data_IF_901917926816
#
_entry.id   IF_901917926816
#
_cell.length_a   1.000
_cell.length_b   1.000
_cell.length_c   1.000
_cell.angle_alpha   90.00
_cell.angle_beta   90.00
_cell.angle_gamma   90.00
#
_symmetry.space_group_name_H-M   'P 1'
#
loop_
_entity.id
_entity.type
_entity.pdbx_description
1 polymer ?
#
# COMPACT_ATOMS: atom_id res chain seq x y z
N UNK A 1 46.57 -18.97 18.85
CA UNK A 1 45.99 -18.35 17.25
C UNK A 1 46.07 -19.16 16.20
N UNK A 2 45.01 -19.64 16.00
CA UNK A 2 44.11 -20.78 15.13
C UNK A 2 42.55 -21.43 15.35
N UNK A 3 42.10 -20.15 14.87
CA UNK A 3 40.40 -20.60 15.51
C UNK A 3 39.50 -19.63 14.40
N UNK A 4 40.13 -18.69 13.05
CA UNK A 4 39.78 -17.38 12.41
C UNK A 4 39.41 -17.79 11.02
N UNK A 5 40.02 -19.05 9.97
CA UNK A 5 40.08 -18.81 8.93
C UNK A 5 38.74 -20.47 8.50
N UNK A 6 38.27 -20.57 9.14
CA UNK A 6 37.00 -21.37 8.74
C UNK A 6 35.71 -21.11 8.04
N UNK A 7 35.38 -19.54 8.43
CA UNK A 7 33.89 -19.00 8.25
C UNK A 7 34.23 -17.80 6.49
N UNK A 8 35.26 -17.67 6.24
CA UNK A 8 35.44 -17.36 4.73
C UNK A 8 35.12 -17.86 3.82
N UNK A 9 35.39 -19.10 3.91
CA UNK A 9 34.99 -19.96 2.45
C UNK A 9 33.72 -20.20 2.76
N UNK A 10 32.41 -20.54 2.95
CA UNK A 10 30.98 -20.52 3.11
C UNK A 10 30.37 -19.56 2.14
N UNK A 11 31.04 -18.09 2.59
CA UNK A 11 29.66 -17.20 1.96
C UNK A 11 30.23 -17.39 -0.44
N UNK A 12 31.27 -17.67 -0.37
CA UNK A 12 31.69 -17.53 -2.36
C UNK A 12 30.82 -18.46 -2.40
N UNK A 13 30.37 -19.53 -2.03
CA UNK A 13 29.22 -20.48 -2.83
C UNK A 13 27.89 -20.43 -3.00
N UNK A 14 27.51 -19.72 -2.45
CA UNK A 14 26.09 -18.83 -2.83
C UNK A 14 25.81 -17.98 -3.74
N UNK A 15 26.90 -17.21 -4.50
CA UNK A 15 26.08 -16.22 -5.01
C UNK A 15 26.85 -16.76 -7.01
N UNK A 16 27.05 -17.91 -6.83
CA UNK A 16 27.04 -18.74 -8.35
C UNK A 16 26.15 -19.63 -8.73
N UNK A 17 24.75 -19.38 -7.82
CA UNK A 17 23.36 -20.14 -8.39
C UNK A 17 22.27 -19.05 -8.48
N UNK A 18 22.21 -17.73 -7.86
CA UNK A 18 21.37 -16.76 -8.06
C UNK A 18 21.17 -15.91 -8.77
N UNK A 19 21.84 -16.40 -10.01
CA UNK A 19 21.72 -15.61 -11.30
C UNK A 19 20.68 -16.25 -12.68
N UNK A 20 20.13 -17.80 -12.14
CA UNK A 20 20.04 -18.73 -13.35
C UNK A 20 18.32 -18.39 -13.13
N UNK A 21 17.73 -17.65 -11.90
CA UNK A 21 16.53 -17.65 -11.78
C UNK A 21 15.83 -16.56 -11.64
N UNK A 22 16.48 -15.22 -11.56
CA UNK A 22 15.83 -13.82 -12.35
C UNK A 22 15.37 -14.00 -13.70
N UNK A 23 15.93 -14.66 -14.76
CA UNK A 23 15.49 -14.89 -16.09
C UNK A 23 13.91 -15.43 -16.27
N UNK A 24 13.64 -16.26 -15.08
CA UNK A 24 12.13 -16.64 -15.16
C UNK A 24 10.82 -16.14 -14.33
N UNK A 25 11.27 -15.52 -13.21
CA UNK A 25 10.24 -14.95 -12.42
C UNK A 25 9.96 -13.56 -13.17
N UNK A 26 10.85 -12.68 -13.57
CA UNK A 26 10.03 -11.63 -14.72
C UNK A 26 8.96 -11.91 -15.97
N UNK A 27 9.92 -12.72 -16.34
CA UNK A 27 8.51 -13.17 -17.35
C UNK A 27 7.27 -14.06 -17.03
N UNK A 28 7.02 -14.21 -15.96
CA UNK A 28 5.90 -14.93 -15.22
C UNK A 28 5.05 -13.65 -14.68
N UNK A 29 5.68 -12.54 -14.06
CA UNK A 29 5.02 -11.60 -14.06
C UNK A 29 4.12 -11.12 -14.90
N UNK A 30 4.57 -10.73 -15.89
CA UNK A 30 4.29 -10.05 -17.38
C UNK A 30 3.03 -10.68 -17.68
N UNK A 31 2.92 -11.94 -18.33
CA UNK A 31 2.28 -13.30 -18.52
C UNK A 31 1.21 -13.05 -17.89
N UNK A 32 1.15 -13.22 -16.49
CA UNK A 32 0.03 -13.98 -15.87
C UNK A 32 -1.40 -12.66 -15.19
N UNK A 33 -0.66 -11.12 -15.47
CA UNK A 33 -1.35 -10.09 -15.08
C UNK A 33 -1.94 -9.87 -16.47
N UNK A 34 -1.80 -10.10 -17.50
CA UNK A 34 -2.29 -10.43 -18.65
C UNK A 34 -3.33 -11.55 -19.43
N UNK A 35 -2.77 -12.85 -18.53
CA UNK A 35 -3.82 -13.38 -18.97
C UNK A 35 -5.21 -13.87 -18.06
N UNK A 36 -4.98 -13.54 -16.81
CA UNK A 36 -6.02 -12.70 -15.42
C UNK A 36 -6.90 -12.03 -16.42
N UNK A 37 -6.78 -11.04 -16.94
CA UNK A 37 -7.57 -10.09 -17.71
C UNK A 37 -8.48 -10.66 -18.70
N UNK A 38 -8.06 -11.90 -19.36
CA UNK A 38 -9.08 -11.96 -20.64
C UNK A 38 -9.67 -13.05 -20.06
N UNK A 39 -9.88 -13.85 -18.78
CA UNK A 39 -10.57 -15.18 -18.18
C UNK A 39 -11.52 -14.44 -17.32
N UNK A 40 -11.27 -13.15 -16.71
CA UNK A 40 -12.34 -12.34 -16.22
C UNK A 40 -13.66 -12.11 -16.74
N UNK A 41 -13.52 -12.15 -18.48
CA UNK A 41 -14.63 -11.55 -19.23
C UNK A 41 -15.22 -12.35 -19.75
N UNK A 42 -15.52 -13.91 -19.60
CA UNK A 42 -16.31 -14.60 -20.50
C UNK A 42 -17.18 -15.93 -19.41
N UNK A 43 -17.35 -15.17 -18.13
CA UNK A 43 -18.39 -16.15 -17.63
C UNK A 43 -18.96 -15.66 -16.14
N UNK A 44 -19.50 -14.67 -16.77
CA UNK A 44 -21.06 -14.23 -15.20
C UNK A 44 -21.77 -13.28 -16.22
N UNK A 45 -22.71 -14.01 -16.20
CA UNK A 45 -24.67 -13.88 -16.41
C UNK A 45 -24.91 -14.31 -15.16
N UNK A 46 -25.44 -13.26 -14.35
CA UNK A 46 -26.18 -13.62 -13.32
C UNK A 46 -25.72 -13.76 -11.91
N UNK A 47 -26.29 -13.17 -10.85
CA UNK A 47 -27.16 -12.18 -10.08
C UNK A 47 -26.98 -10.89 -9.67
N UNK A 48 -27.35 -10.22 -9.31
CA UNK A 48 -27.00 -8.72 -9.16
C UNK A 48 -27.67 -9.02 -7.74
N UNK A 49 -26.44 -8.78 -6.76
CA UNK A 49 -26.45 -7.67 -5.29
C UNK A 49 -26.54 -6.40 -5.50
N UNK A 50 -27.81 -5.49 -5.65
CA UNK A 50 -27.37 -4.19 -5.93
C UNK A 50 -27.01 -3.41 -4.38
N UNK A 51 -25.65 -3.10 -4.50
CA UNK A 51 -25.35 -2.16 -3.83
C UNK A 51 -25.35 -0.91 -3.81
N UNK A 52 -25.72 -0.13 -3.13
CA UNK A 52 -26.40 1.20 -3.26
C UNK A 52 -24.82 2.36 -4.26
N UNK A 53 -25.11 2.56 -5.26
CA UNK A 53 -24.42 2.87 -6.08
C UNK A 53 -25.10 4.65 -5.91
N UNK A 54 -24.36 5.18 -5.54
CA UNK A 54 -24.81 6.83 -5.49
C UNK A 54 -23.81 7.43 -6.90
N UNK A 55 -24.75 7.66 -7.75
CA UNK A 55 -24.70 8.75 -9.13
C UNK A 55 -24.42 9.96 -9.18
N UNK A 56 -23.42 10.80 -9.08
CA UNK A 56 -23.43 12.15 -9.33
C UNK A 56 -23.81 12.51 -10.98
N UNK A 57 -25.01 13.35 -10.78
CA UNK A 57 -25.16 13.71 -12.35
C UNK A 57 -25.11 15.23 -12.59
N UNK A 58 -23.77 15.92 -13.34
CA UNK A 58 -23.32 17.10 -13.61
C UNK A 58 -24.14 17.57 -14.42
N UNK A 59 -25.36 18.55 -14.63
CA UNK A 59 -26.28 19.26 -15.86
C UNK A 59 -25.13 19.72 -16.74
N UNK A 60 -24.99 19.10 -17.81
CA UNK A 60 -24.72 20.38 -18.58
C UNK A 60 -25.26 21.78 -19.13
N UNK A 61 -26.11 21.81 -18.84
CA UNK A 61 -26.91 23.10 -18.17
C UNK A 61 -27.43 24.15 -17.12
N UNK A 62 -26.49 24.98 -16.39
CA UNK A 62 -27.20 25.73 -14.90
C UNK A 62 -28.44 26.33 -15.04
N UNK A 63 -29.04 26.91 -16.11
CA UNK A 63 -30.34 27.24 -15.85
C UNK A 63 -31.89 26.71 -16.29
N UNK A 64 -31.74 24.89 -16.01
CA UNK A 64 -32.76 24.75 -15.83
C UNK A 64 -33.14 24.90 -14.28
N UNK A 65 -34.46 25.49 -14.77
CA UNK A 65 -35.42 25.65 -12.93
C UNK A 65 -36.17 23.90 -12.95
N UNK A 66 -35.80 23.42 -12.32
CA UNK A 66 -36.54 22.14 -11.40
C UNK A 66 -37.21 22.77 -10.29
N UNK A 67 -38.62 22.88 -10.45
CA UNK A 67 -39.21 22.64 -9.14
C UNK A 67 -39.77 21.47 -8.84
N UNK A 68 -39.63 21.02 -7.78
CA UNK A 68 -40.08 19.95 -7.42
C UNK A 68 -41.63 20.40 -6.77
N UNK A 69 -42.55 19.79 -7.64
CA UNK A 69 -44.01 19.13 -7.42
C UNK A 69 -44.01 18.07 -6.30
N UNK A 70 -44.44 18.56 -5.06
CA UNK A 70 -45.13 17.69 -4.51
C UNK A 70 -45.38 16.13 -4.32
N UNK A 71 -45.26 15.39 -5.04
CA UNK A 71 -45.82 13.83 -4.86
C UNK A 71 -46.42 13.44 -3.79
N UNK A 72 -47.09 13.13 -3.75
CA UNK A 72 -48.15 12.54 -2.27
C UNK A 72 -47.64 10.63 -2.36
N UNK A 73 -47.33 10.31 -1.12
CA UNK A 73 -47.62 8.91 -0.98
C UNK A 73 -48.46 7.97 -1.45
N UNK A 74 -49.73 8.42 -1.93
CA UNK A 74 -50.43 7.86 -3.27
C UNK A 74 -50.18 7.88 -4.65
N UNK A 75 -49.31 8.40 -5.38
CA UNK A 75 -49.00 8.45 -6.66
C UNK A 75 -48.30 7.11 -6.70
N UNK A 76 -47.20 7.06 -5.68
CA UNK A 76 -46.34 6.20 -5.63
C UNK A 76 -46.34 4.79 -5.89
N UNK A 77 -47.98 4.32 -4.82
CA UNK A 77 -48.59 3.25 -5.20
C UNK A 77 -49.38 3.24 -6.25
N UNK A 78 -49.78 3.86 -7.32
CA UNK A 78 -50.29 3.48 -8.54
C UNK A 78 -48.92 3.01 -9.43
N UNK A 79 -48.17 3.29 -9.44
CA UNK A 79 -47.14 3.26 -10.47
C UNK A 79 -46.72 1.88 -10.47
N UNK A 80 -47.03 0.98 -9.26
CA UNK A 80 -46.48 -0.81 -8.73
C UNK A 80 -47.28 -1.58 -9.64
N UNK A 81 -48.17 -1.52 -10.57
CA UNK A 81 -49.36 -2.45 -10.80
C UNK A 81 -49.27 -1.87 -12.61
N UNK A 82 -48.53 -1.04 -13.37
CA UNK A 82 -48.63 -0.57 -14.64
C UNK A 82 -48.03 -1.52 -15.25
N UNK A 83 -48.53 -2.40 -16.21
CA UNK A 83 -47.97 -3.44 -17.14
C UNK A 83 -47.12 -2.78 -18.23
N UNK A 84 -45.67 -3.37 -18.35
CA UNK A 84 -44.70 -2.82 -18.81
C UNK A 84 -44.83 -2.66 -20.50
N UNK A 85 -46.15 -2.78 -20.66
CA UNK A 85 -45.86 -2.06 -22.83
C UNK A 85 -46.48 -1.20 -23.10
N UNK A 86 -46.94 -0.61 -22.11
CA UNK A 86 -47.34 0.59 -22.42
C UNK A 86 -46.41 2.19 -22.48
N UNK A 87 -45.43 2.35 -21.87
CA UNK A 87 -44.52 3.15 -21.66
C UNK A 87 -43.26 3.16 -22.50
N UNK A 88 -43.93 3.09 -23.70
CA UNK A 88 -43.07 3.32 -25.24
C UNK A 88 -43.42 4.46 -26.18
N UNK A 89 -43.52 5.57 -25.30
CA UNK A 89 -44.12 6.66 -25.82
C UNK A 89 -42.33 7.76 -25.75
N UNK A 90 -41.57 7.39 -26.90
CA UNK A 90 -40.51 8.65 -27.77
C UNK A 90 -39.98 9.58 -26.52
N UNK A 91 -39.47 9.04 -25.34
CA UNK A 91 -38.58 10.06 -24.79
C UNK A 91 -37.21 9.62 -24.81
N UNK A 92 -36.34 9.91 -26.01
CA UNK A 92 -35.15 9.41 -26.01
C UNK A 92 -34.22 10.40 -24.84
N UNK A 93 -34.08 9.59 -23.87
CA UNK A 93 -33.19 9.76 -22.53
C UNK A 93 -31.73 9.66 -23.04
N UNK A 94 -31.42 10.87 -23.24
CA UNK A 94 -29.47 10.62 -23.92
C UNK A 94 -28.93 10.41 -22.97
N UNK A 95 -28.91 8.97 -22.44
CA UNK A 95 -27.85 8.28 -21.31
C UNK A 95 -26.27 9.42 -21.33
N UNK A 96 -26.36 10.41 -20.86
CA UNK A 96 -25.05 10.72 -20.25
C UNK A 96 -23.77 9.34 -20.15
N UNK A 97 -22.83 9.44 -20.89
CA UNK A 97 -21.90 8.04 -20.29
C UNK A 97 -21.42 8.83 -18.91
N UNK A 98 -21.76 8.15 -18.23
CA UNK A 98 -21.26 7.74 -16.48
C UNK A 98 -20.38 7.57 -16.75
N UNK A 99 -19.02 8.05 -16.60
CA UNK A 99 -17.70 7.78 -16.74
C UNK A 99 -17.20 7.82 -15.07
N UNK A 100 -17.37 6.26 -14.69
CA UNK A 100 -17.16 5.86 -13.26
C UNK A 100 -15.85 6.06 -13.01
N UNK A 101 -15.02 7.12 -12.70
CA UNK A 101 -13.77 7.36 -11.97
C UNK A 101 -13.79 5.86 -11.12
N UNK A 102 -12.73 4.62 -11.51
CA UNK A 102 -12.22 3.64 -10.35
C UNK A 102 -11.55 4.30 -9.29
N UNK A 103 -11.72 4.00 -7.95
CA UNK A 103 -11.39 4.66 -7.17
C UNK A 103 -10.28 4.33 -6.88
N UNK A 104 -8.79 5.16 -6.19
CA UNK A 104 -7.00 4.41 -5.99
C UNK A 104 -6.68 4.28 -5.12
N UNK A 105 -6.64 3.38 -4.46
CA UNK A 105 -5.55 3.08 -2.94
C UNK A 105 -4.11 2.60 -3.29
N UNK A 106 -3.55 3.45 -2.50
CA UNK A 106 -2.04 3.61 -2.37
C UNK A 106 -1.76 2.56 -0.92
N UNK A 107 -1.12 1.96 -0.48
CA UNK A 107 -0.68 1.12 0.21
C UNK A 107 1.00 1.14 0.62
N UNK A 108 1.10 2.41 1.40
CA UNK A 108 2.60 2.67 1.56
C UNK A 108 3.19 1.94 3.11
N UNK A 109 4.41 1.84 2.88
CA UNK A 109 4.82 0.86 4.52
C UNK A 109 6.56 0.04 4.15
N UNK A 110 6.74 -0.58 4.34
CA UNK A 110 8.04 -1.30 4.65
C UNK A 110 7.93 -2.67 4.40
N UNK A 111 8.64 -3.77 4.54
CA UNK A 111 8.28 -5.03 4.55
C UNK A 111 7.35 -5.92 4.56
N UNK A 112 6.59 -5.28 5.07
CA UNK A 112 5.03 -6.19 5.88
C UNK A 112 4.12 -5.60 4.34
N UNK A 113 4.20 -4.11 4.61
CA UNK A 113 3.54 -3.62 3.15
C UNK A 113 3.66 -4.10 1.60
N UNK A 114 5.30 -4.51 1.40
CA UNK A 114 5.79 -4.79 -0.13
C UNK A 114 5.10 -6.61 0.43
N UNK A 115 5.21 -7.14 1.27
CA UNK A 115 4.62 -8.25 1.30
C UNK A 115 6.04 -9.94 1.45
N UNK A 116 7.40 -9.45 2.00
CA UNK A 116 8.09 -10.24 2.19
C UNK A 116 7.77 -11.06 3.17
N UNK A 117 8.09 -12.93 2.72
CA UNK A 117 7.58 -13.73 3.30
C UNK A 117 6.61 -14.48 2.64
N UNK A 118 5.93 -13.78 1.86
CA UNK A 118 4.60 -14.80 1.51
C UNK A 118 5.17 -16.52 0.46
N UNK A 119 4.09 -17.25 0.69
CA UNK A 119 4.42 -18.11 0.51
C UNK A 119 4.05 -18.26 -0.94
N UNK A 120 5.19 -19.50 -1.82
CA UNK A 120 5.49 -19.75 -3.06
C UNK A 120 3.87 -20.64 -3.42
N UNK A 121 3.21 -21.32 -2.06
CA UNK A 121 1.80 -22.15 -2.09
C UNK A 121 1.24 -21.81 -1.22
N UNK A 122 -0.28 -21.19 -1.18
CA UNK A 122 -1.09 -20.69 -0.67
C UNK A 122 -2.56 -21.01 -1.17
N UNK A 123 -3.07 -21.77 -0.52
CA UNK A 123 -4.62 -22.31 -1.47
C UNK A 123 -5.97 -21.56 0.07
N UNK A 124 -6.80 -21.28 -0.21
CA UNK A 124 -8.24 -20.79 0.52
C UNK A 124 -9.20 -22.17 -0.06
N UNK A 125 -9.68 -22.65 0.95
CA UNK A 125 -11.28 -23.46 0.63
C UNK A 125 -12.24 -22.44 0.67
N UNK A 126 -13.07 -21.90 0.44
CA UNK A 126 -14.35 -21.14 0.56
C UNK A 126 -15.20 -21.96 -0.24
N UNK A 127 -16.52 -22.29 0.59
CA UNK A 127 -17.63 -22.77 0.19
C UNK A 127 -17.13 -24.26 -0.92
N UNK A 128 -16.33 -24.64 -0.95
CA UNK A 128 -15.79 -25.72 -1.72
C UNK A 128 -14.87 -25.41 -3.12
N UNK A 129 -15.02 -24.01 -3.56
CA UNK A 129 -13.82 -23.76 -4.37
C UNK A 129 -12.79 -23.40 -3.78
N UNK A 130 -11.56 -23.81 -4.13
CA UNK A 130 -9.97 -23.64 -3.93
C UNK A 130 -9.71 -22.62 -5.17
N UNK A 131 -9.22 -21.35 -4.32
CA UNK A 131 -8.78 -20.13 -4.32
C UNK A 131 -7.22 -20.45 -4.24
N UNK A 132 -6.25 -19.84 -5.15
CA UNK A 132 -4.68 -19.95 -5.30
C UNK A 132 -4.76 -18.05 -4.40
N UNK A 133 -3.89 -18.23 -3.58
CA UNK A 133 -3.21 -16.94 -3.23
C UNK A 133 -1.84 -17.06 -3.15
N UNK A 134 -0.88 -17.72 -3.99
CA UNK A 134 0.06 -18.43 -3.87
C UNK A 134 0.57 -16.78 -4.05
N UNK A 135 1.82 -16.12 -2.97
CA UNK A 135 2.78 -14.88 -3.31
C UNK A 135 1.54 -13.61 -3.40
N UNK A 136 0.16 -13.43 -2.74
CA UNK A 136 -0.15 -12.59 -2.61
C UNK A 136 -0.08 -12.05 -0.94
N UNK A 137 0.27 -10.66 -1.72
CA UNK A 137 0.27 -9.46 -0.59
C UNK A 137 -1.31 -9.18 0.36
N UNK A 138 -1.08 -8.17 1.60
CA UNK A 138 -2.02 -7.69 1.59
C UNK A 138 -2.70 -6.53 0.97
N UNK A 139 -2.16 -5.80 -0.13
CA UNK A 139 -2.52 -5.27 -1.53
C UNK A 139 -3.29 -5.65 -2.50
N UNK A 140 -2.78 -7.07 -2.63
CA UNK A 140 -3.62 -7.88 -3.63
C UNK A 140 -4.47 -8.81 -3.29
N UNK A 141 -4.69 -8.75 -1.63
CA UNK A 141 -6.04 -9.06 -1.17
C UNK A 141 -7.15 -7.60 -1.06
N UNK A 142 -6.81 -6.63 -0.69
CA UNK A 142 -7.57 -5.81 -0.95
C UNK A 142 -7.67 -5.62 -2.35
N UNK A 143 -6.77 -5.68 -3.37
CA UNK A 143 -7.60 -5.57 -4.45
C UNK A 143 -8.75 -6.30 -5.42
N UNK A 144 -8.35 -7.40 -4.66
CA UNK A 144 -9.00 -8.68 -4.97
C UNK A 144 -10.80 -8.40 -4.51
N UNK A 145 -10.91 -7.92 -2.66
CA UNK A 145 -12.31 -7.64 -2.34
C UNK A 145 -13.20 -6.36 -2.97
N UNK A 146 -11.78 -5.24 -3.67
CA UNK A 146 -12.62 -4.03 -3.51
C UNK A 146 -12.49 -3.94 -5.04
N UNK A 147 -12.02 -4.67 -5.82
CA UNK A 147 -11.81 -4.30 -7.44
C UNK A 147 -11.65 -2.96 -7.63
N UNK A 148 -10.72 -2.32 -7.01
CA UNK A 148 -10.07 -1.18 -7.13
C UNK A 148 -8.61 -1.37 -8.00
N UNK A 149 -7.90 0.13 -8.13
CA UNK A 149 -6.39 -0.27 -8.52
C UNK A 149 -6.21 0.21 -6.80
N UNK A 150 -5.32 -1.00 -6.87
CA UNK A 150 -4.35 -1.15 -5.72
C UNK A 150 -2.96 -1.02 -5.60
N UNK A 151 -2.11 0.40 -5.23
CA UNK A 151 -0.80 0.40 -4.90
C UNK A 151 -0.18 -0.08 -3.96
N UNK A 152 0.82 -1.61 -4.32
CA UNK A 152 1.52 -1.44 -3.54
C UNK A 152 3.02 -0.66 -3.30
N UNK A 153 3.01 0.19 -2.50
CA UNK A 153 4.20 0.80 -2.18
C UNK A 153 5.11 0.68 -1.11
N UNK A 154 5.12 -0.76 -1.35
CA UNK A 154 5.63 -0.68 -0.01
C UNK A 154 7.64 -0.99 -0.32
N UNK A 155 8.32 -1.11 0.38
CA UNK A 155 10.03 -1.26 0.58
C UNK A 155 10.51 -1.61 1.70
N UNK A 156 10.57 -2.92 1.58
CA UNK A 156 11.65 -3.72 2.77
C UNK A 156 12.84 -2.97 3.30
N UNK A 157 12.79 -2.99 4.62
CA UNK A 157 13.56 -2.40 5.29
C UNK A 157 13.80 -0.62 6.02
N UNK A 158 12.42 -0.12 4.60
CA UNK A 158 12.45 1.27 4.74
C UNK A 158 12.04 1.42 6.73
N UNK A 159 12.66 2.46 6.90
CA UNK A 159 12.32 3.15 8.41
C UNK A 159 11.09 4.34 8.03
N UNK A 160 10.49 4.40 9.40
CA UNK A 160 8.97 5.44 8.89
C UNK A 160 9.21 6.71 8.50
N UNK A 161 10.47 7.44 8.93
CA UNK A 161 11.18 8.78 8.50
C UNK A 161 11.17 8.48 6.66
N UNK A 162 11.82 7.07 6.11
CA UNK A 162 12.15 7.30 5.24
C UNK A 162 11.06 6.81 4.04
N UNK A 163 10.14 6.02 4.53
CA UNK A 163 8.20 5.93 4.23
C UNK A 163 7.65 7.46 3.94
N UNK A 164 8.04 8.26 4.91
CA UNK A 164 7.14 9.58 5.06
C UNK A 164 7.86 10.96 3.95
N UNK A 165 9.41 10.55 3.73
CA UNK A 165 10.10 10.97 2.91
C UNK A 165 9.76 10.78 0.95
N UNK A 166 9.73 9.36 1.17
CA UNK A 166 9.22 8.66 0.07
C UNK A 166 7.99 8.97 -0.36
N UNK A 167 7.14 9.02 0.21
CA UNK A 167 5.52 9.65 -0.17
C UNK A 167 5.32 10.87 -0.11
N UNK A 168 6.30 11.45 0.30
CA UNK A 168 6.19 12.96 0.17
C UNK A 168 5.66 13.91 1.51
N UNK A 169 5.05 13.29 2.29
CA UNK A 169 5.10 14.06 3.43
C UNK A 169 5.49 14.79 4.57
N UNK A 170 7.33 14.31 4.37
CA UNK A 170 8.29 15.08 5.05
C UNK A 170 9.00 15.18 3.11
N UNK A 171 8.89 16.55 2.74
CA UNK A 171 9.55 17.32 1.72
C UNK A 171 11.10 17.22 1.64
N UNK A 172 11.22 16.93 0.34
CA UNK A 172 13.01 16.69 0.22
C UNK A 172 12.86 18.18 -0.78
N UNK A 173 14.20 18.34 -0.82
CA UNK A 173 14.82 19.53 -1.62
C UNK A 173 16.33 19.83 -2.03
N UNK A 174 16.60 19.88 -3.20
CA UNK A 174 17.90 20.15 -3.78
C UNK A 174 18.47 21.32 -2.92
N UNK A 175 20.14 20.59 -2.53
CA UNK A 175 20.09 21.08 -0.90
C UNK A 175 21.25 22.48 -2.00
N UNK A 176 22.15 22.50 -3.09
CA UNK A 176 22.45 23.37 -3.60
C UNK A 176 22.27 23.50 -5.24
N UNK A 177 22.91 24.91 -5.86
CA UNK A 177 22.32 24.56 -7.38
C UNK A 177 23.36 24.04 -8.01
N UNK A 178 22.86 23.44 -9.06
CA UNK A 178 23.49 22.18 -9.91
C UNK A 178 23.21 22.69 -11.35
N UNK A 179 24.33 22.20 -12.47
CA UNK A 179 23.56 22.14 -13.63
C UNK A 179 23.71 20.41 -14.38
N UNK A 180 22.56 20.14 -14.81
CA UNK A 180 22.51 18.62 -15.11
C UNK A 180 23.04 19.51 -16.83
N UNK A 181 23.71 18.42 -17.51
CA UNK A 181 24.16 18.58 -19.09
C UNK A 181 23.66 17.42 -19.81
N UNK A 182 22.89 17.56 -20.46
CA UNK A 182 22.12 16.25 -21.48
C UNK A 182 23.06 15.33 -21.24
N UNK A 183 23.02 14.10 -21.04
CA UNK A 183 23.61 12.99 -21.10
C UNK A 183 24.60 12.97 -20.49
N UNK A 184 24.84 13.93 -19.31
CA UNK A 184 26.04 13.82 -18.31
C UNK A 184 24.95 13.31 -16.99
N UNK A 185 25.77 12.62 -16.40
CA UNK A 185 25.69 12.68 -14.69
C UNK A 185 26.33 13.66 -13.81
N UNK A 186 25.51 14.06 -12.35
CA UNK A 186 26.58 14.93 -12.08
C UNK A 186 25.93 15.42 -10.45
N UNK A 187 26.99 14.86 -9.59
CA UNK A 187 26.59 15.08 -8.00
C UNK A 187 26.01 15.86 -7.70
N UNK A 188 24.76 15.48 -6.80
CA UNK A 188 23.58 16.52 -6.38
C UNK A 188 23.58 15.38 -4.41
N UNK A 189 23.25 17.07 -3.81
CA UNK A 189 22.62 17.07 -2.29
C UNK A 189 21.53 16.66 -2.59
N UNK A 190 20.59 16.08 -1.95
CA UNK A 190 19.21 16.35 -1.33
C UNK A 190 19.23 16.41 0.21
N UNK A 191 18.30 17.24 0.37
CA UNK A 191 18.12 17.51 2.26
C UNK A 191 16.43 17.77 2.53
N UNK A 192 16.13 17.23 3.51
CA UNK A 192 14.72 17.59 4.75
C UNK A 192 14.68 19.18 4.49
N UNK A 193 13.35 19.57 5.22
CA UNK A 193 13.47 20.88 5.81
C UNK A 193 13.80 21.34 6.51
N UNK A 194 14.91 20.42 7.23
CA UNK A 194 15.23 20.93 8.48
C UNK A 194 17.00 21.12 8.13
N UNK A 195 17.35 20.62 7.29
CA UNK A 195 18.42 20.81 6.12
C UNK A 195 18.96 19.41 6.03
N UNK A 196 18.86 18.29 6.95
CA UNK A 196 19.52 17.20 7.16
C UNK A 196 19.48 16.28 5.87
N UNK A 197 20.59 15.33 5.38
CA UNK A 197 20.91 14.59 4.37
C UNK A 197 19.61 13.71 3.68
N UNK A 198 19.33 13.70 2.93
CA UNK A 198 18.10 12.48 2.70
C UNK A 198 18.96 11.59 1.26
N UNK A 199 19.05 10.24 1.83
CA UNK A 199 19.58 9.22 1.30
C UNK A 199 18.90 7.80 1.25
N UNK A 200 17.74 8.28 0.76
CA UNK A 200 16.96 7.15 0.47
C UNK A 200 17.58 6.01 -0.57
N UNK A 201 16.88 4.71 -0.25
CA UNK A 201 17.33 3.40 -0.78
C UNK A 201 16.42 3.34 -2.05
N UNK A 202 15.37 3.39 -2.50
CA UNK A 202 14.46 3.83 -3.09
C UNK A 202 13.53 5.17 -3.53
N UNK A 203 14.26 6.01 -4.42
CA UNK A 203 14.00 7.11 -5.17
C UNK A 203 12.68 7.18 -5.87
N UNK A 204 12.49 6.13 -6.18
CA UNK A 204 11.23 5.85 -7.64
C UNK A 204 10.41 5.99 -6.51
N UNK A 205 9.92 5.75 -5.30
CA UNK A 205 8.78 5.52 -4.95
C UNK A 205 7.78 4.34 -4.78
N UNK A 206 8.24 3.59 -5.92
CA UNK A 206 7.29 2.44 -6.02
C UNK A 206 7.59 1.06 -5.65
N UNK A 207 6.96 0.39 -4.35
CA UNK A 207 7.79 -0.81 -3.71
C UNK A 207 8.16 -1.60 -4.64
N UNK A 208 9.24 -2.53 -3.76
CA UNK A 208 10.00 -3.66 -4.44
C UNK A 208 11.23 -3.65 -3.43
N UNK A 209 12.42 -4.48 -3.98
CA UNK A 209 13.47 -5.03 -2.99
C UNK A 209 14.21 -3.66 -3.50
N UNK A 210 15.66 -3.17 -2.37
CA UNK A 210 16.14 -2.17 -2.65
C UNK A 210 17.44 -1.90 -3.53
N UNK A 211 16.82 -2.59 -4.83
CA UNK A 211 17.69 -2.41 -5.87
C UNK A 211 17.49 -2.25 -7.40
N UNK A 212 16.38 -2.50 -7.90
CA UNK A 212 16.09 -2.80 -8.98
C UNK A 212 15.37 -1.97 -9.84
N UNK A 213 14.87 -1.26 -9.56
CA UNK A 213 13.82 -0.21 -9.96
C UNK A 213 14.96 1.55 -10.40
N UNK A 214 14.54 1.73 -11.30
CA UNK A 214 15.37 2.98 -12.13
C UNK A 214 14.78 4.18 -10.73
N UNK A 215 15.46 4.98 -9.94
CA UNK A 215 15.40 6.01 -9.31
C UNK A 215 14.88 6.95 -9.83
N UNK A 216 13.52 7.10 -10.47
CA UNK A 216 13.50 8.25 -10.99
C UNK A 216 12.34 9.67 -9.87
N UNK A 217 12.60 10.46 -10.19
CA UNK A 217 12.20 11.44 -9.22
C UNK A 217 11.92 12.48 -10.33
N UNK A 218 10.65 13.75 -9.68
CA UNK A 218 10.37 14.84 -10.26
C UNK A 218 11.17 16.26 -9.39
N UNK A 219 11.45 17.09 -10.63
CA UNK A 219 11.75 18.18 -9.81
C UNK A 219 11.45 19.13 -10.65
N UNK A 220 10.98 20.27 -10.30
CA UNK A 220 10.00 21.53 -11.39
C UNK A 220 8.85 20.48 -12.55
N UNK A 221 8.88 19.30 -12.23
CA UNK A 221 7.58 18.47 -13.08
C UNK A 221 8.60 17.59 -14.55
N UNK A 222 9.91 18.03 -14.40
CA UNK A 222 10.84 17.43 -14.93
C UNK A 222 11.16 15.96 -14.56
N UNK A 223 11.16 14.81 -15.51
CA UNK A 223 12.02 14.16 -15.16
C UNK A 223 13.63 13.71 -14.52
N UNK A 224 14.07 13.51 -13.84
CA UNK A 224 15.31 13.03 -13.40
C UNK A 224 15.62 11.25 -13.33
N UNK A 225 16.37 11.09 -13.36
CA UNK A 225 17.05 9.64 -12.70
C UNK A 225 18.20 9.53 -11.91
N UNK A 226 18.00 9.85 -10.47
CA UNK A 226 18.95 9.77 -9.84
C UNK A 226 20.03 8.00 -9.53
N UNK A 227 21.32 8.10 -8.67
CA UNK A 227 22.00 6.62 -8.53
C UNK A 227 22.82 7.16 -7.92
N UNK A 228 23.15 6.20 -7.01
CA UNK A 228 23.73 5.97 -5.58
C UNK A 228 25.72 5.73 -5.88
N UNK A 229 26.38 6.28 -5.56
CA UNK A 229 27.59 5.72 -5.61
C UNK A 229 28.65 6.31 -4.24
N UNK A 230 29.32 5.18 -3.62
CA UNK A 230 30.20 6.04 -2.73
C UNK A 230 29.55 6.70 -1.50
N UNK A 231 28.27 6.32 -1.38
CA UNK A 231 27.25 7.14 -0.35
C UNK A 231 27.18 8.64 -0.82
N UNK A 232 26.98 8.86 -2.16
CA UNK A 232 26.95 10.17 -2.63
C UNK A 232 25.43 9.90 -3.75
N UNK A 233 24.74 11.07 -3.98
CA UNK A 233 23.67 11.13 -5.00
C UNK A 233 24.48 11.42 -6.37
N UNK A 234 23.72 10.84 -7.43
CA UNK A 234 24.12 11.64 -8.62
C UNK A 234 22.81 11.90 -9.68
N UNK A 235 22.76 12.69 -10.37
CA UNK A 235 21.85 12.82 -11.18
C UNK A 235 21.72 13.10 -12.76
N UNK A 236 20.66 12.97 -13.50
CA UNK A 236 20.73 13.13 -14.88
C UNK A 236 19.26 12.86 -15.07
N UNK A 237 19.02 13.81 -16.50
CA UNK A 237 17.74 13.97 -17.23
C UNK A 237 18.02 12.69 -17.71
N UNK A 238 16.28 12.60 -17.79
CA UNK A 238 15.96 11.04 -18.20
C UNK A 238 15.23 11.16 -19.35
N UNK A 239 15.20 10.16 -20.29
CA UNK A 239 14.98 10.20 -21.38
C UNK A 239 15.92 11.18 -22.67
N UNK A 240 16.09 10.96 -24.01
CA UNK A 240 16.48 11.54 -24.61
C UNK A 240 16.40 13.03 -25.54
N UNK A 241 15.10 13.64 -25.14
CA UNK A 241 14.53 14.22 -25.47
C UNK A 241 14.82 15.85 -25.35
N UNK A 242 16.26 15.83 -24.15
CA UNK A 242 16.57 17.21 -23.70
C UNK A 242 17.85 17.73 -24.41
N UNK A 243 18.46 18.29 -25.29
CA UNK A 243 19.16 19.26 -25.51
C UNK A 243 19.84 20.21 -25.00
N UNK A 244 20.94 20.41 -24.21
CA UNK A 244 21.64 21.28 -23.35
C UNK A 244 21.91 21.23 -21.72
N UNK A 245 21.40 22.12 -21.34
CA UNK A 245 21.39 21.81 -19.65
C UNK A 245 20.10 22.11 -18.64
N UNK A 246 20.12 21.85 -17.88
CA UNK A 246 18.96 21.75 -17.43
C UNK A 246 19.90 22.95 -15.76
N UNK A 247 19.29 23.69 -15.01
CA UNK A 247 19.84 24.59 -13.63
C UNK A 247 18.58 24.16 -12.76
N UNK A 248 18.91 23.30 -11.56
CA UNK A 248 18.48 22.94 -10.50
C UNK A 248 18.88 24.15 -9.76
N UNK A 249 18.06 24.68 -9.00
CA UNK A 249 18.39 26.01 -8.22
C UNK A 249 18.35 24.82 -6.23
N UNK A 250 19.13 25.54 -5.27
CA UNK A 250 18.57 25.24 -4.11
C UNK A 250 17.07 25.44 -3.90
N UNK A 251 16.79 24.87 -3.28
CA UNK A 251 15.26 25.05 -2.61
C UNK A 251 14.28 24.16 -3.44
N UNK A 252 14.56 23.74 -4.51
CA UNK A 252 13.53 23.11 -5.61
C UNK A 252 13.36 21.91 -4.97
N UNK A 253 11.54 21.49 -4.99
CA UNK A 253 11.27 20.24 -4.16
C UNK A 253 11.83 18.92 -5.47
N UNK A 254 12.21 18.10 -4.39
CA UNK A 254 12.30 16.84 -5.13
C UNK A 254 10.63 15.88 -4.43
N UNK A 255 10.29 15.20 -5.46
CA UNK A 255 9.61 14.55 -5.56
C UNK A 255 10.26 13.15 -6.07
N UNK A 256 9.52 11.94 -5.50
CA UNK A 256 9.44 10.53 -6.05
C UNK A 256 8.71 10.21 -7.24
N UNK A 257 8.53 9.37 -8.31
CA UNK A 257 8.40 9.15 -9.16
C UNK A 257 6.42 8.77 -8.68
N UNK A 258 6.45 8.14 -7.26
CA UNK A 258 5.66 7.20 -7.38
C UNK A 258 4.43 8.40 -6.75
N UNK A 259 5.20 9.10 -5.46
CA UNK A 259 4.74 10.24 -4.69
C UNK A 259 3.75 11.28 -5.89
N UNK A 260 4.50 11.51 -7.15
CA UNK A 260 4.14 12.28 -8.32
C UNK A 260 2.89 11.46 -8.79
N UNK A 261 3.00 10.08 -9.14
CA UNK A 261 2.31 9.58 -10.36
C UNK A 261 0.86 8.79 -9.98
N UNK A 262 0.82 8.50 -8.55
CA UNK A 262 -0.06 7.87 -7.96
C UNK A 262 -0.71 9.01 -6.96
N UNK A 263 -2.23 9.17 -7.48
CA UNK A 263 -2.88 9.76 -6.85
C UNK A 263 -3.83 9.09 -6.42
N UNK A 264 -3.90 8.97 -4.98
CA UNK A 264 -5.25 8.11 -4.82
C UNK A 264 -6.04 8.46 -4.16
N UNK A 265 -7.16 7.96 -3.84
CA UNK A 265 -8.04 8.40 -3.35
C UNK A 265 -8.27 7.76 -1.82
N UNK A 266 -7.24 6.76 -1.72
CA UNK A 266 -7.62 6.16 -0.38
C UNK A 266 -5.85 5.98 0.36
N UNK A 267 -5.78 5.81 1.18
CA UNK A 267 -4.56 5.65 1.48
C UNK A 267 -4.42 4.69 2.93
N UNK A 268 -3.69 4.02 2.59
CA UNK A 268 -3.44 2.99 3.53
C UNK A 268 -1.81 2.70 3.95
N UNK A 269 -1.45 2.86 5.52
CA UNK A 269 -0.62 3.56 5.65
C UNK A 269 0.28 2.19 7.00
N UNK A 270 1.27 1.61 6.86
CA UNK A 270 1.98 0.71 7.59
C UNK A 270 3.29 1.35 8.42
N UNK A 271 3.79 1.38 9.34
CA UNK A 271 5.43 1.66 9.23
C UNK A 271 5.65 2.08 10.52
N UNK A 272 6.75 2.10 10.85
CA UNK A 272 7.33 2.51 12.21
C UNK A 272 8.32 0.88 13.04
N UNK A 273 8.32 -0.01 12.16
CA UNK A 273 8.71 -1.60 12.85
C UNK A 273 10.11 -1.58 12.74
N UNK A 274 10.49 -0.68 11.40
CA UNK A 274 12.03 -0.35 11.11
C UNK A 274 12.75 1.02 12.20
N UNK A 275 11.85 1.20 13.25
CA UNK A 275 12.39 2.63 13.46
C UNK A 275 12.14 4.05 12.48
N UNK A 276 13.04 5.05 12.63
CA UNK A 276 13.29 6.08 12.04
C UNK A 276 12.33 6.78 12.90
N UNK A 277 11.81 6.89 14.47
CA UNK A 277 10.80 7.95 15.06
C UNK A 277 11.63 8.01 16.45
N UNK A 278 12.23 8.66 17.11
CA UNK A 278 12.50 8.87 18.50
C UNK A 278 11.20 9.30 19.29
N UNK A 279 10.26 8.99 19.07
CA UNK A 279 8.96 9.19 19.74
C UNK A 279 7.52 8.90 19.10
N UNK A 280 6.66 8.67 19.74
CA UNK A 280 5.14 8.12 19.39
C UNK A 280 4.44 9.46 18.86
N UNK A 281 4.75 10.59 19.61
CA UNK A 281 4.60 11.91 19.04
C UNK A 281 5.23 12.23 17.45
N UNK A 282 6.16 11.72 17.51
CA UNK A 282 6.96 11.85 16.17
C UNK A 282 7.00 10.96 15.04
N UNK A 283 6.21 9.75 15.43
CA UNK A 283 6.13 8.57 14.44
C UNK A 283 4.52 8.95 13.88
N UNK A 284 3.75 9.62 15.11
CA UNK A 284 2.33 9.92 14.71
C UNK A 284 2.75 11.71 13.37
N UNK A 285 3.31 12.14 14.09
CA UNK A 285 3.38 13.49 13.04
C UNK A 285 3.92 13.26 11.98
N UNK A 286 4.88 12.52 11.37
CA UNK A 286 4.98 11.21 10.15
C UNK A 286 3.78 11.08 9.47
N UNK A 287 2.83 10.33 10.10
CA UNK A 287 1.73 9.59 9.37
C UNK A 287 0.88 11.05 8.99
N UNK A 288 0.69 11.77 9.98
CA UNK A 288 -0.39 12.96 10.00
C UNK A 288 0.29 13.70 8.65
N UNK A 289 1.58 13.87 8.75
CA UNK A 289 2.38 14.59 7.72
C UNK A 289 2.20 14.00 5.84
N UNK A 290 2.14 12.67 5.79
CA UNK A 290 1.80 11.63 4.81
C UNK A 290 -0.02 11.90 4.36
N UNK A 291 -0.91 12.35 5.84
CA UNK A 291 -2.01 11.95 4.94
C UNK A 291 -3.03 13.31 4.58
N UNK A 292 -1.61 14.85 5.37
CA UNK A 292 -1.83 16.11 4.91
C UNK A 292 -1.59 16.30 3.40
N UNK A 293 -0.62 15.72 3.42
CA UNK A 293 0.16 15.62 1.62
C UNK A 293 -0.85 15.09 0.73
N UNK A 294 -1.60 14.28 0.80
CA UNK A 294 -2.41 13.11 0.06
C UNK A 294 -3.83 13.85 -0.30
N UNK A 295 -3.77 15.10 1.10
CA UNK A 295 -5.02 15.82 0.81
C UNK A 295 -6.58 14.84 0.98
N UNK A 296 -6.38 13.46 0.97
CA UNK A 296 -7.47 12.81 1.62
C UNK A 296 -8.08 12.55 2.70
N UNK A 297 -9.54 12.85 2.89
CA UNK A 297 -10.37 11.75 4.27
C UNK A 297 -9.81 10.97 4.22
N UNK A 298 -9.81 9.94 3.08
CA UNK A 298 -9.84 8.15 3.58
C UNK A 298 -8.65 8.08 3.60
N UNK A 299 -8.23 7.85 5.17
CA UNK A 299 -7.11 6.85 5.09
C UNK A 299 -7.56 5.46 6.27
N UNK A 300 -6.24 4.61 6.13
CA UNK A 300 -6.26 3.63 7.64
C UNK A 300 -4.93 3.56 7.71
N UNK A 301 -4.63 3.48 9.02
CA UNK A 301 -3.67 3.31 9.62
C UNK A 301 -3.93 1.49 10.25
N UNK A 302 -2.48 1.03 10.01
CA UNK A 302 -2.16 -0.14 10.33
C UNK A 302 -1.69 -0.21 11.55
N UNK A 303 -2.06 -0.96 12.70
CA UNK A 303 -1.09 -0.98 13.74
C UNK A 303 0.34 -1.62 13.54
N UNK A 304 1.17 -2.33 14.63
CA UNK A 304 2.38 -3.39 14.58
C UNK A 304 2.11 -4.76 14.46
N UNK A 305 2.58 -5.66 13.46
CA UNK A 305 1.88 -6.77 13.35
C UNK A 305 2.95 -7.94 14.66
N UNK A 306 4.23 -7.16 15.04
CA UNK A 306 4.76 -8.27 15.44
C UNK A 306 4.66 -8.71 16.58
N UNK A 307 5.50 -9.93 17.11
CA UNK A 307 5.21 -10.27 18.48
C UNK A 307 5.49 -9.15 19.34
N UNK A 308 4.97 -8.58 20.33
CA UNK A 308 5.39 -7.60 21.17
C UNK A 308 6.86 -8.16 22.00
N UNK A 309 7.06 -9.66 22.26
CA UNK A 309 8.29 -10.50 23.06
C UNK A 309 9.16 -10.46 22.47
N UNK A 310 9.15 -10.28 21.22
CA UNK A 310 10.51 -10.88 20.20
C UNK A 310 10.92 -10.43 19.04
N UNK A 311 10.05 -8.94 19.25
CA UNK A 311 10.63 -7.44 18.64
C UNK A 311 11.21 -6.50 19.41
N UNK A 312 12.99 -6.62 19.27
CA UNK A 312 13.81 -5.50 19.66
C UNK A 312 14.09 -5.81 21.01
N UNK A 313 14.59 -6.20 21.86
CA UNK A 313 15.68 -5.27 22.58
C UNK A 313 15.54 -3.63 22.80
N UNK A 314 15.12 -3.19 22.15
CA UNK A 314 15.06 -1.64 22.07
C UNK A 314 14.23 -1.17 23.15
N UNK A 315 14.54 0.11 24.23
CA UNK A 315 13.91 0.49 25.15
C UNK A 315 12.73 1.31 24.62
N UNK A 316 12.37 1.69 23.20
CA UNK A 316 11.30 1.98 22.48
C UNK A 316 10.03 1.16 22.46
N UNK A 317 10.36 -0.35 22.72
CA UNK A 317 9.07 -1.26 23.46
C UNK A 317 8.92 -1.89 24.09
N UNK A 318 8.96 -0.56 25.33
CA UNK A 318 8.62 -0.94 26.90
C UNK A 318 7.78 -1.85 26.38
N UNK A 319 7.85 -3.58 27.17
CA UNK A 319 6.79 -4.87 27.24
C UNK A 319 6.00 -4.73 28.66
N UNK A 320 5.40 -3.85 29.07
CA UNK A 320 4.04 -3.74 29.37
C UNK A 320 2.99 -4.49 28.94
N UNK A 321 3.71 -5.78 28.17
CA UNK A 321 2.59 -6.50 27.16
C UNK A 321 2.10 -7.77 28.29
N UNK A 322 0.75 -6.98 28.26
CA UNK A 322 -0.99 -7.79 28.55
C UNK A 322 -0.64 -9.18 27.41
N UNK A 323 -0.65 -10.31 28.22
CA UNK A 323 -0.98 -11.17 26.84
C UNK A 323 -2.64 -11.17 26.73
N UNK A 324 -2.64 -11.27 25.44
CA UNK A 324 -3.83 -10.89 24.56
C UNK A 324 -4.20 -9.95 23.75
N UNK A 325 -5.10 -9.26 23.32
CA UNK A 325 -5.49 -8.63 22.34
C UNK A 325 -5.85 -7.18 23.07
N UNK A 326 -5.51 -6.85 24.06
CA UNK A 326 -5.21 -5.63 24.72
C UNK A 326 -3.91 -4.58 23.83
N UNK A 327 -4.62 -3.81 23.55
CA UNK A 327 -3.52 -2.70 23.11
C UNK A 327 -2.27 -2.55 23.99
N UNK A 328 -0.95 -2.17 23.21
CA UNK A 328 0.34 -2.03 24.22
C UNK A 328 0.26 -0.65 23.87
N UNK A 329 1.47 0.06 24.30
CA UNK A 329 2.15 1.28 24.43
C UNK A 329 1.71 1.87 23.13
N UNK A 330 2.40 1.59 22.63
CA UNK A 330 2.45 1.73 20.83
C UNK A 330 1.25 1.88 19.99
N UNK A 331 0.40 0.57 20.05
CA UNK A 331 -1.29 0.24 19.80
C UNK A 331 -1.99 1.32 20.51
N UNK A 332 -1.78 1.86 21.62
CA UNK A 332 -2.72 3.07 22.32
C UNK A 332 -2.57 4.63 21.84
N UNK A 333 -1.16 4.83 21.77
CA UNK A 333 -0.90 5.92 21.19
C UNK A 333 -1.51 6.03 19.47
N UNK A 334 -1.34 5.05 18.66
CA UNK A 334 -1.65 5.19 17.34
C UNK A 334 -3.60 5.55 17.49
N UNK A 335 -4.22 4.45 18.43
CA UNK A 335 -5.59 4.43 18.32
C UNK A 335 -6.13 5.90 19.21
N UNK A 336 -5.08 6.46 20.11
CA UNK A 336 -5.32 7.44 20.60
C UNK A 336 -5.23 8.67 19.49
N UNK A 337 -4.02 8.71 18.45
CA UNK A 337 -4.70 9.67 17.28
C UNK A 337 -5.19 9.85 16.39
N UNK A 338 -5.62 8.59 16.12
CA UNK A 338 -6.37 8.10 14.80
C UNK A 338 -7.91 7.08 15.19
N UNK A 339 -8.49 6.88 15.69
CA UNK A 339 -9.64 6.85 16.29
C UNK A 339 -10.05 5.62 15.54
N UNK A 340 -10.92 5.81 14.81
CA UNK A 340 -11.45 4.64 14.45
C UNK A 340 -10.73 4.18 12.94
N UNK A 341 -9.79 5.20 12.28
CA UNK A 341 -9.33 4.76 11.05
C UNK A 341 -7.68 3.13 11.57
N UNK A 342 -7.83 3.63 12.53
CA UNK A 342 -6.96 2.65 13.45
C UNK A 342 -7.30 1.15 13.17
N UNK A 343 -6.44 0.12 12.95
CA UNK A 343 -6.49 -1.43 13.62
C UNK A 343 -5.11 -1.86 14.21
N UNK A 344 -5.67 -2.49 15.44
CA UNK A 344 -4.64 -3.12 16.06
C UNK A 344 -4.64 -4.48 14.95
N UNK A 345 -3.53 -4.56 14.27
CA UNK A 345 -3.40 -5.72 13.41
C UNK A 345 -2.96 -6.31 14.12
N UNK A 346 -2.59 -6.87 14.90
CA UNK A 346 -1.48 -8.18 16.20
C UNK A 346 -3.23 -8.34 16.71
N UNK A 347 -3.72 -7.92 17.49
CA UNK A 347 -5.41 -8.16 17.57
C UNK A 347 -5.99 -8.90 16.64
N UNK A 348 -6.36 -7.94 16.02
CA UNK A 348 -6.99 -8.78 14.64
C UNK A 348 -6.62 -10.70 14.59
N UNK A 349 -5.02 -10.52 14.10
CA UNK A 349 -4.58 -11.68 13.95
C UNK A 349 -4.45 -12.74 15.03
N UNK A 350 -4.60 -12.39 16.41
CA UNK A 350 -4.62 -13.80 17.36
C UNK A 350 -6.39 -13.63 17.49
N UNK A 351 -7.26 -12.55 17.20
CA UNK A 351 -8.68 -13.35 17.29
C UNK A 351 -9.11 -13.78 16.22
N UNK A 352 -8.80 -13.58 15.07
CA UNK A 352 -9.64 -13.72 14.00
C UNK A 352 -8.87 -14.20 12.17
N UNK A 353 -7.83 -14.14 12.73
CA UNK A 353 -6.73 -14.71 12.00
C UNK A 353 -6.79 -16.06 11.47
N UNK A 354 -6.50 -17.10 11.86
CA UNK A 354 -7.12 -18.25 11.40
C UNK A 354 -8.54 -18.43 10.91
N UNK A 355 -9.16 -17.79 11.77
CA UNK A 355 -10.74 -18.09 11.37
C UNK A 355 -11.03 -17.46 9.27
N UNK A 356 -10.60 -16.11 9.24
CA UNK A 356 -10.28 -15.63 7.95
C UNK A 356 -9.76 -16.60 7.30
N UNK A 357 -8.89 -17.62 7.40
CA UNK A 357 -8.29 -18.10 6.01
C UNK A 357 -8.56 -19.10 6.42
N UNK A 358 -9.61 -19.58 7.26
CA UNK A 358 -10.14 -21.12 6.94
C UNK A 358 -9.34 -21.94 7.62
N UNK A 359 -7.86 -22.21 8.75
CA UNK A 359 -7.36 -22.97 9.44
C UNK A 359 -7.82 -23.31 10.60
N UNK A 360 -7.74 -24.55 10.97
CA UNK A 360 -7.90 -25.15 12.24
C UNK A 360 -6.60 -24.99 13.19
N UNK A 361 -6.66 -24.25 14.12
CA UNK A 361 -5.16 -24.03 15.30
C UNK A 361 -4.91 -25.40 15.36
N UNK A 362 -3.17 -25.45 15.34
CA UNK A 362 -2.31 -26.61 16.01
C UNK A 362 -1.91 -26.25 17.02
N UNK A 363 -1.11 -27.07 17.72
CA UNK A 363 -1.53 -27.31 18.81
C UNK A 363 -0.07 -25.75 19.31
N UNK A 364 0.79 -25.29 18.57
CA UNK A 364 1.50 -24.51 18.22
C UNK A 364 0.70 -23.10 18.25
N UNK A 365 -0.72 -22.94 17.50
CA UNK A 365 -1.17 -21.80 17.65
C UNK A 365 -1.76 -21.66 19.03
N UNK A 366 -2.07 -22.93 19.22
CA UNK A 366 -3.19 -22.76 20.58
C UNK A 366 -1.88 -22.29 21.81
N UNK A 367 -0.93 -22.37 21.57
CA UNK A 367 0.48 -21.90 22.46
C UNK A 367 0.33 -20.77 22.28
N UNK A 368 0.76 -20.24 21.04
CA UNK A 368 0.64 -19.17 20.68
C UNK A 368 -0.78 -18.29 21.10
N UNK A 369 -1.67 -18.15 20.97
CA UNK A 369 -3.01 -17.53 21.27
C UNK A 369 -3.05 -17.22 22.60
N UNK A 370 -2.34 -18.68 23.39
CA UNK A 370 -2.63 -18.74 24.70
C UNK A 370 -1.72 -17.94 25.76
N UNK A 371 -0.53 -16.89 25.09
CA UNK A 371 0.27 -16.27 25.36
C UNK A 371 0.04 -15.22 24.55
N UNK A 372 -1.04 -14.87 23.83
CA UNK A 372 -1.47 -13.30 23.05
C UNK A 372 -0.56 -13.34 21.97
N UNK A 373 0.06 -14.08 21.42
CA UNK A 373 1.28 -14.18 19.67
C UNK A 373 0.05 -14.17 18.88
N UNK A 374 0.80 -13.98 17.52
CA UNK A 374 0.02 -14.42 16.18
C UNK A 374 0.08 -15.47 16.13
N UNK A 375 -0.62 -16.71 15.73
CA UNK A 375 -0.61 -17.97 15.10
C UNK A 375 0.26 -18.32 14.00
N UNK A 376 1.23 -18.96 14.47
CA UNK A 376 2.66 -19.70 13.83
C UNK A 376 2.34 -20.31 12.17
N UNK A 377 1.08 -20.39 11.86
CA UNK A 377 0.34 -20.85 10.85
C UNK A 377 0.25 -19.50 9.90
N UNK A 378 0.59 -18.51 10.50
CA UNK A 378 0.44 -17.00 9.93
C UNK A 378 1.43 -16.43 9.32
N UNK A 379 2.49 -16.68 9.89
CA UNK A 379 3.93 -16.24 9.76
C UNK A 379 4.58 -17.40 9.22
N UNK A 380 5.50 -16.13 8.78
CA UNK A 380 7.01 -16.94 8.00
C UNK A 380 8.12 -17.08 8.79
N UNK A 381 8.34 -15.66 9.36
CA UNK A 381 9.16 -14.92 10.33
C UNK A 381 8.63 -14.73 11.69
N UNK A 382 9.59 -14.19 12.90
CA UNK A 382 8.80 -13.63 13.86
C UNK A 382 8.69 -12.15 13.63
N UNK A 383 8.21 -11.89 12.30
CA UNK A 383 7.72 -10.47 11.92
C UNK A 383 7.05 -10.35 10.44
N UNK A 384 7.47 -11.23 9.85
CA UNK A 384 6.56 -11.17 8.29
C UNK A 384 5.53 -12.30 8.40
N UNK A 385 4.45 -12.11 7.72
CA UNK A 385 3.62 -12.64 6.93
C UNK A 385 4.04 -13.69 5.92
N UNK A 386 3.19 -15.28 6.44
CA UNK A 386 3.16 -15.52 4.96
C UNK A 386 2.10 -15.45 4.09
N UNK A 387 1.66 -15.83 3.04
CA UNK A 387 0.29 -15.63 2.26
C UNK A 387 -0.76 -15.34 2.89
N UNK A 388 -1.06 -16.10 3.94
CA UNK A 388 -2.52 -17.13 4.57
C UNK A 388 -2.68 -15.61 5.50
N UNK A 389 -1.36 -15.14 6.19
CA UNK A 389 -1.66 -13.58 7.45
C UNK A 389 -1.59 -12.64 6.25
N UNK A 390 -0.72 -12.73 5.16
CA UNK A 390 -0.99 -11.55 4.50
C UNK A 390 -2.55 -11.41 3.40
N UNK A 391 -3.50 -12.42 3.67
CA UNK A 391 -4.80 -12.52 3.39
C UNK A 391 -5.56 -11.82 4.25
N UNK A 392 -5.29 -12.59 5.48
CA UNK A 392 -6.12 -12.22 6.70
C UNK A 392 -5.84 -10.88 6.69
N UNK A 393 -4.65 -10.34 6.96
CA UNK A 393 -4.38 -8.84 6.80
C UNK A 393 -5.31 -7.67 5.59
N UNK A 394 -5.33 -8.35 4.73
CA UNK A 394 -5.99 -7.61 3.58
C UNK A 394 -7.55 -7.54 4.00
N UNK A 395 -7.89 -8.58 4.26
CA UNK A 395 -9.46 -8.82 4.36
C UNK A 395 -9.62 -7.43 5.83
N UNK A 396 -8.79 -7.44 6.81
CA UNK A 396 -9.07 -7.11 7.79
C UNK A 396 -9.02 -5.44 7.13
N UNK A 397 -8.16 -4.83 6.39
CA UNK A 397 -8.43 -3.14 6.24
C UNK A 397 -9.04 -3.30 5.21
N UNK A 398 -9.70 -4.39 4.66
CA UNK A 398 -11.35 -4.16 3.88
C UNK A 398 -12.49 -4.30 4.69
N UNK A 399 -12.20 -5.00 5.66
CA UNK A 399 -13.56 -4.84 6.62
C UNK A 399 -13.53 -3.20 7.28
N UNK A 400 -12.47 -2.70 7.60
CA UNK A 400 -12.37 -1.55 8.23
C UNK A 400 -12.57 -0.47 7.04
N UNK A 401 -12.11 -0.38 5.84
CA UNK A 401 -13.00 0.54 4.48
C UNK A 401 -14.42 0.35 4.40
N UNK A 402 -14.77 -0.95 4.93
CA UNK A 402 -16.71 -1.01 4.69
C UNK A 402 -16.82 -0.50 5.93
N UNK A 403 -16.53 -0.50 7.27
CA UNK A 403 -16.96 0.30 8.58
C UNK A 403 -16.76 1.91 8.26
N UNK A 404 -15.36 2.21 7.08
CA UNK A 404 -15.27 3.97 7.28
C UNK A 404 -16.38 4.37 5.87
N UNK A 405 -16.79 3.26 5.28
CA UNK A 405 -17.69 3.44 4.16
C UNK A 405 -17.00 4.23 2.89
N UNK A 406 -15.81 3.64 2.31
CA UNK A 406 -14.73 4.04 1.35
C UNK A 406 -15.21 3.22 0.15
N UNK A 407 -15.79 1.58 0.67
CA UNK A 407 -16.36 0.94 -0.37
C UNK A 407 -17.26 0.38 -0.48
#
# INVERSE_FOLDING_TARGET
>A
MKRNIKLIVSCIAFIGLGIGIIGAGVNYFFNHSVLGMEQGLAGSTQNSNEANQVCYITPENPDADMTLEDTTEADLQAEQYAQPETLLGQHTVSLGTCVFQQKKIACWGDSITFGYGYSDEAQLTNGGQIMDISGWTYPDTLQYYTGMDVYNLGVSGETSYEIATREGGLTMFVAKNVTVKAGKSVEISIVDADGNSVMLDNFNGYGGDNNQAENLVYINDQLFQLGKRDEKLYIKTYGNTQKGSVKLKKGMQVTTQAAHDVNADILVLQMGSNGGWDSYDELIAQYQAMIEKSGTQCYIIIGDTDNPTEAYDSEQYESDIEVGTKDNVWETALREAFGEHFINMRAFMIEHGLETVGLEPTEQDLDDLANGRVPEQLKDDYTHFNSYGYYAMGAAVYQKGVELGYW
#
